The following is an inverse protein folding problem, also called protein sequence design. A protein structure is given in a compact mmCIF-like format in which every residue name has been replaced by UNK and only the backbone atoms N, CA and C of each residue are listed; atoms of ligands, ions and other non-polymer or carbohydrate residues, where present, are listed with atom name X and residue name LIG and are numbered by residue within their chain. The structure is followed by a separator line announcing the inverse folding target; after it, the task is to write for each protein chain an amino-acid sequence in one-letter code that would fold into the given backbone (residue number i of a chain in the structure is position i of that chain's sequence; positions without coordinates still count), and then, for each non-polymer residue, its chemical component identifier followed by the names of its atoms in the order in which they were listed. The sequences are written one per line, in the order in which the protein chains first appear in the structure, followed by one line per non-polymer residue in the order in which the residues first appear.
data_IF_509049464502
#
_entry.id   IF_509049464502
#
_cell.length_a   1.000
_cell.length_b   1.000
_cell.length_c   1.000
_cell.angle_alpha   90.00
_cell.angle_beta   90.00
_cell.angle_gamma   90.00
#
_symmetry.space_group_name_H-M   'P 1'
#
loop_
_entity.id
_entity.type
_entity.pdbx_description
1 polymer ?
#
# COMPACT_ATOMS: atom_id res chain seq x y z
N UNK A 1 7.05 -48.76 39.70
CA UNK A 1 5.51 -48.95 38.54
C UNK A 1 4.74 -47.64 38.67
N UNK A 2 4.14 -47.57 37.15
CA UNK A 2 3.13 -47.11 36.71
C UNK A 2 3.98 -45.17 36.13
N UNK A 3 4.05 -45.38 34.91
CA UNK A 3 4.33 -44.02 34.08
C UNK A 3 2.48 -43.64 33.76
N UNK A 4 2.40 -41.89 34.03
CA UNK A 4 1.63 -41.86 33.25
C UNK A 4 2.48 -40.66 32.04
N UNK A 5 2.13 -41.07 31.05
CA UNK A 5 2.16 -39.95 30.28
C UNK A 5 0.79 -38.94 29.69
N UNK A 6 1.19 -37.62 30.04
CA UNK A 6 0.37 -36.56 29.84
C UNK A 6 0.70 -35.81 28.25
N UNK A 7 -0.39 -36.73 27.35
CA UNK A 7 -1.05 -35.72 26.05
C UNK A 7 -0.91 -34.43 26.10
N UNK A 8 -0.07 -33.38 25.85
CA UNK A 8 -0.17 -32.26 25.49
C UNK A 8 -1.02 -32.48 24.09
N UNK A 9 -2.11 -32.18 24.06
CA UNK A 9 -3.55 -31.31 23.19
C UNK A 9 -3.18 -30.29 22.65
N UNK A 10 -2.44 -30.18 21.67
CA UNK A 10 -1.81 -28.97 20.58
C UNK A 10 -3.51 -28.21 20.24
N UNK A 11 -3.95 -27.23 21.31
CA UNK A 11 -4.83 -26.44 20.45
C UNK A 11 -4.54 -25.00 20.06
N UNK A 12 -4.69 -25.40 18.53
CA UNK A 12 -4.39 -24.81 17.67
C UNK A 12 -5.01 -23.32 17.82
N UNK A 13 -5.45 -22.81 18.45
CA UNK A 13 -6.81 -21.51 18.48
C UNK A 13 -6.39 -20.78 17.25
N UNK A 14 -7.53 -21.04 16.12
CA UNK A 14 -7.30 -19.95 14.69
C UNK A 14 -7.77 -18.75 14.95
N UNK A 15 -6.10 -18.14 15.72
CA UNK A 15 -6.83 -16.51 15.51
C UNK A 15 -7.77 -15.97 14.47
N UNK A 16 -8.63 -15.91 14.36
CA UNK A 16 -9.21 -15.05 13.59
C UNK A 16 -9.45 -13.71 14.06
N UNK A 17 -8.59 -12.91 12.26
CA UNK A 17 -8.10 -11.44 12.22
C UNK A 17 -9.53 -10.78 12.39
N UNK A 18 -9.41 -9.51 13.29
CA UNK A 18 -10.89 -8.54 13.69
C UNK A 18 -10.65 -7.82 11.83
N UNK A 19 -11.22 -8.02 11.42
CA UNK A 19 -12.13 -6.99 10.42
C UNK A 19 -11.24 -5.66 10.00
N UNK A 20 -10.74 -5.69 9.64
CA UNK A 20 -9.99 -4.03 9.46
C UNK A 20 -11.09 -3.38 8.24
N UNK A 21 -11.32 -2.52 8.41
CA UNK A 21 -12.31 -1.06 8.42
C UNK A 21 -11.51 -1.14 6.61
N UNK A 22 -13.12 -1.50 6.04
CA UNK A 22 -12.60 -1.60 4.29
C UNK A 22 -12.29 0.26 4.22
N UNK A 23 -11.04 0.66 3.47
CA UNK A 23 -11.03 1.80 2.92
C UNK A 23 -11.99 1.34 1.66
N UNK A 24 -13.13 2.48 1.75
CA UNK A 24 -13.95 2.11 0.85
C UNK A 24 -13.29 2.94 -0.24
N UNK A 25 -13.48 1.73 -1.44
CA UNK A 25 -13.10 2.50 -2.78
C UNK A 25 -14.15 3.10 -3.16
N UNK A 26 -13.71 4.67 -3.49
CA UNK A 26 -14.74 5.59 -3.87
C UNK A 26 -14.81 5.08 -5.42
N UNK A 27 -16.10 4.89 -5.88
CA UNK A 27 -16.51 4.53 -7.19
C UNK A 27 -16.85 6.12 -8.02
N UNK A 28 -15.38 6.50 -8.25
CA UNK A 28 -15.89 7.68 -9.01
C UNK A 28 -16.51 7.21 -10.41
N UNK A 29 -17.87 8.12 -10.58
CA UNK A 29 -18.57 7.89 -11.67
C UNK A 29 -17.91 8.42 -13.01
N UNK A 30 -17.24 7.88 -13.70
CA UNK A 30 -16.84 8.06 -15.29
C UNK A 30 -17.94 8.17 -15.85
N UNK A 31 -18.39 9.62 -16.39
CA UNK A 31 -18.90 9.96 -17.55
C UNK A 31 -18.94 9.51 -18.64
N UNK A 32 -19.35 8.23 -19.06
CA UNK A 32 -19.17 7.51 -20.41
C UNK A 32 -19.86 8.82 -21.49
N UNK A 33 -19.03 9.63 -22.21
CA UNK A 33 -18.82 10.45 -23.53
C UNK A 33 -19.13 9.10 -24.65
N UNK A 34 -19.87 9.02 -24.96
CA UNK A 34 -20.08 7.98 -26.17
C UNK A 34 -19.67 9.27 -27.54
N UNK A 35 -18.70 8.76 -27.90
CA UNK A 35 -18.79 9.63 -29.34
C UNK A 35 -18.90 8.55 -30.26
N UNK A 36 -19.66 9.06 -31.63
CA UNK A 36 -19.58 8.58 -32.85
C UNK A 36 -19.06 7.52 -33.51
N UNK A 37 -19.07 6.33 -33.92
CA UNK A 37 -17.71 5.65 -34.63
C UNK A 37 -18.33 5.72 -36.50
N UNK A 38 -17.18 6.66 -36.99
CA UNK A 38 -17.02 6.58 -38.25
C UNK A 38 -16.63 5.02 -38.83
N UNK A 39 -17.86 4.15 -39.88
CA UNK A 39 -17.68 2.96 -40.57
C UNK A 39 -16.66 3.08 -41.81
N UNK A 40 -15.77 4.55 -42.30
CA UNK A 40 -14.82 4.76 -43.11
C UNK A 40 -13.81 3.92 -43.01
N UNK A 41 -12.70 4.32 -42.27
CA UNK A 41 -11.74 3.79 -42.01
C UNK A 41 -11.20 1.97 -41.72
N UNK A 42 -11.40 1.28 -42.57
CA UNK A 42 -10.84 0.11 -42.95
C UNK A 42 -9.76 -0.28 -43.45
N UNK A 43 -8.53 -0.03 -43.07
CA UNK A 43 -7.09 -0.10 -43.40
C UNK A 43 -6.62 -1.27 -42.46
N UNK A 44 -7.15 -2.31 -43.40
CA UNK A 44 -6.10 -3.43 -42.57
C UNK A 44 -4.63 -3.37 -42.79
N UNK A 45 -4.14 -3.27 -41.74
CA UNK A 45 -2.76 -3.15 -41.00
C UNK A 45 -2.56 -4.46 -40.80
N UNK A 46 -1.74 -5.53 -41.28
CA UNK A 46 -1.20 -6.69 -40.82
C UNK A 46 -1.11 -6.35 -39.19
N UNK A 47 -1.42 -7.02 -38.06
CA UNK A 47 -1.52 -6.51 -37.07
C UNK A 47 0.01 -7.67 -36.90
N UNK A 48 1.13 -6.65 -36.62
CA UNK A 48 2.56 -6.91 -35.74
C UNK A 48 1.76 -7.26 -34.75
N UNK A 49 2.10 -8.85 -34.21
CA UNK A 49 1.60 -9.23 -32.67
C UNK A 49 2.80 -9.14 -32.11
N UNK A 50 2.52 -7.67 -31.44
CA UNK A 50 3.47 -6.87 -30.40
C UNK A 50 3.92 -8.38 -28.95
N UNK A 51 4.32 -8.97 -28.92
CA UNK A 51 4.72 -9.68 -27.33
C UNK A 51 3.82 -9.02 -26.39
N UNK A 52 3.19 -9.83 -26.15
CA UNK A 52 2.41 -8.80 -24.37
C UNK A 52 3.23 -8.79 -23.54
N UNK A 53 3.85 -7.20 -23.27
CA UNK A 53 5.01 -6.94 -22.48
C UNK A 53 4.61 -7.04 -21.30
N UNK A 54 5.45 -7.88 -20.52
CA UNK A 54 5.47 -8.67 -19.24
C UNK A 54 5.96 -7.57 -18.29
N UNK A 55 5.00 -7.33 -17.05
CA UNK A 55 5.96 -6.58 -16.07
C UNK A 55 7.10 -7.15 -16.03
N UNK A 56 8.14 -5.88 -16.00
CA UNK A 56 9.11 -5.74 -15.55
C UNK A 56 9.46 -6.79 -14.32
N UNK A 57 11.06 -7.49 -14.17
CA UNK A 57 11.20 -8.03 -13.10
C UNK A 57 11.54 -7.23 -11.91
N UNK A 58 12.39 -6.07 -11.80
CA UNK A 58 12.40 -5.15 -11.37
C UNK A 58 11.72 -4.38 -10.32
N UNK A 59 10.04 -4.38 -11.69
CA UNK A 59 9.33 -3.56 -10.77
C UNK A 59 8.10 -4.90 -9.93
N UNK A 60 8.39 -5.88 -10.09
CA UNK A 60 8.10 -6.99 -9.15
C UNK A 60 8.65 -7.13 -7.76
N UNK A 61 10.22 -7.09 -8.13
CA UNK A 61 11.04 -7.03 -6.55
C UNK A 61 10.71 -5.71 -5.95
N UNK A 62 10.30 -4.48 -6.80
CA UNK A 62 9.99 -3.36 -6.00
C UNK A 62 8.63 -3.49 -5.14
N UNK A 63 7.98 -3.85 -5.97
CA UNK A 63 6.77 -4.40 -5.25
C UNK A 63 6.16 -5.23 -3.71
N UNK A 64 7.33 -6.62 -4.00
CA UNK A 64 7.27 -6.97 -3.07
C UNK A 64 8.22 -6.63 -1.96
N UNK A 65 9.06 -5.29 -2.21
CA UNK A 65 9.94 -4.72 -1.15
C UNK A 65 8.69 -3.89 -0.20
N UNK A 66 8.27 -3.37 -1.10
CA UNK A 66 6.87 -2.37 -0.71
C UNK A 66 5.34 -3.00 -0.08
N UNK A 67 5.57 -4.30 0.12
CA UNK A 67 4.15 -4.70 0.43
C UNK A 67 3.50 -4.91 -0.97
N UNK A 68 3.31 -5.57 -1.96
CA UNK A 68 2.86 -5.04 -3.40
C UNK A 68 2.12 -3.96 -3.47
N UNK A 69 2.39 -2.60 -3.33
CA UNK A 69 2.22 -1.50 -3.08
C UNK A 69 3.61 -0.85 -4.02
N UNK A 70 2.92 0.34 -5.12
CA UNK A 70 3.55 0.72 -6.22
C UNK A 70 2.91 1.83 -6.46
N UNK A 71 3.49 3.14 -6.25
CA UNK A 71 3.20 4.48 -7.23
C UNK A 71 2.82 4.49 -8.58
N UNK A 72 2.26 5.46 -9.07
CA UNK A 72 2.66 5.10 -11.00
C UNK A 72 3.64 5.43 -11.75
N UNK A 73 4.41 6.36 -10.77
CA UNK A 73 6.07 7.17 -10.98
C UNK A 73 6.77 5.89 -10.94
N UNK A 74 6.87 5.05 -9.91
CA UNK A 74 7.42 3.94 -10.17
C UNK A 74 7.22 2.99 -10.86
N UNK A 75 5.87 3.08 -11.15
CA UNK A 75 5.73 1.41 -12.29
C UNK A 75 5.93 2.25 -13.69
N UNK A 76 5.72 3.44 -14.35
CA UNK A 76 6.71 4.05 -15.39
C UNK A 76 7.57 3.92 -15.45
N UNK A 77 8.39 4.54 -14.59
CA UNK A 77 9.63 5.05 -14.26
C UNK A 77 10.53 3.38 -14.37
N UNK A 78 10.21 2.19 -13.95
CA UNK A 78 10.64 0.52 -14.70
C UNK A 78 10.32 0.23 -15.44
N UNK A 79 9.63 1.12 -16.32
CA UNK A 79 9.89 0.77 -17.93
C UNK A 79 8.00 0.12 -18.05
N UNK A 80 6.93 0.26 -17.24
CA UNK A 80 5.24 -0.17 -17.46
C UNK A 80 4.99 1.30 -18.55
N UNK A 81 4.06 0.53 -19.42
CA UNK A 81 3.51 1.53 -20.40
C UNK A 81 2.34 2.41 -20.05
N UNK A 82 1.75 3.30 -19.75
CA UNK A 82 -0.06 3.59 -19.60
C UNK A 82 -0.44 2.60 -20.35
N UNK A 83 -0.59 2.12 -21.23
CA UNK A 83 -1.24 1.29 -21.87
C UNK A 83 -1.54 -0.12 -21.06
N UNK A 84 -0.23 -0.91 -20.30
CA UNK A 84 -0.28 -1.96 -19.51
C UNK A 84 -0.43 -1.71 -18.10
N UNK A 85 -0.75 -0.67 -17.90
CA UNK A 85 -1.27 0.14 -16.61
C UNK A 85 -2.52 0.12 -16.61
N UNK A 86 -3.58 0.84 -17.34
CA UNK A 86 -4.49 0.66 -17.84
C UNK A 86 -5.13 -0.57 -17.94
N UNK A 87 -4.41 -1.48 -18.68
CA UNK A 87 -5.42 -2.86 -18.91
C UNK A 87 -5.28 -3.34 -17.59
N UNK A 88 -3.86 -3.48 -16.53
CA UNK A 88 -3.89 -4.12 -15.32
C UNK A 88 -5.46 -3.59 -14.38
N UNK A 89 -5.48 -1.87 -14.31
CA UNK A 89 -6.14 -1.57 -13.49
C UNK A 89 -7.78 -2.15 -14.07
N UNK A 90 -8.13 -2.14 -15.28
CA UNK A 90 -9.21 -2.32 -16.21
C UNK A 90 -9.58 -4.23 -15.73
N UNK A 91 -8.28 -4.96 -15.87
CA UNK A 91 -8.59 -6.16 -15.63
C UNK A 91 -8.75 -6.57 -14.07
N UNK A 92 -8.89 -5.52 -13.40
CA UNK A 92 -8.86 -5.58 -11.55
C UNK A 92 -7.69 -6.61 -11.14
N UNK A 93 -6.21 -6.50 -12.34
CA UNK A 93 -5.43 -7.65 -11.47
C UNK A 93 -4.43 -6.21 -10.46
N UNK A 94 -4.59 -5.07 -11.03
CA UNK A 94 -3.80 -4.04 -9.72
C UNK A 94 -5.09 -3.40 -9.26
N UNK A 95 -5.56 -3.20 -7.85
CA UNK A 95 -6.12 -2.39 -7.36
C UNK A 95 -5.59 -1.27 -6.62
N UNK A 96 -6.69 0.24 -7.72
CA UNK A 96 -6.29 1.66 -6.69
C UNK A 96 -6.48 1.83 -5.40
N UNK A 97 -5.35 2.25 -4.59
CA UNK A 97 -5.48 2.23 -3.03
C UNK A 97 -5.63 3.52 -2.91
N UNK A 98 -5.15 4.78 -3.81
CA UNK A 98 -5.49 6.03 -3.92
C UNK A 98 -5.05 6.97 -5.40
N UNK A 99 -5.27 7.99 -5.54
CA UNK A 99 -4.86 8.67 -6.29
C UNK A 99 -3.33 8.39 -7.41
N UNK A 100 -3.34 7.92 -8.32
CA UNK A 100 -1.64 6.89 -8.34
C UNK A 100 -1.02 6.39 -7.12
N UNK A 101 -1.54 5.91 -6.62
CA UNK A 101 -1.30 4.22 -5.89
C UNK A 101 -1.73 3.21 -6.08
N UNK A 102 -1.09 1.95 -5.96
CA UNK A 102 -2.15 0.68 -6.86
C UNK A 102 -1.27 -0.23 -5.97
N UNK A 103 -2.05 -1.18 -5.40
CA UNK A 103 -1.78 -2.41 -4.99
C UNK A 103 -1.51 -3.95 -5.68
N UNK A 104 -0.41 -3.90 -5.76
CA UNK A 104 -0.16 -5.08 -7.59
C UNK A 104 -0.80 -6.38 -7.51
N UNK A 105 -1.20 -6.93 -6.21
CA UNK A 105 -1.95 -8.24 -5.96
C UNK A 105 -2.92 -7.95 -5.72
N UNK A 106 -3.92 -8.74 -6.63
CA UNK A 106 -5.44 -8.60 -6.47
C UNK A 106 -6.53 -9.33 -5.57
N UNK A 107 -5.35 -9.92 -3.97
CA UNK A 107 -5.96 -9.29 -2.81
C UNK A 107 -6.40 -8.39 -2.51
N UNK A 108 -6.80 -8.41 -1.14
CA UNK A 108 -7.19 -7.34 -0.19
C UNK A 108 -5.59 -6.83 0.54
N UNK A 109 -5.89 -5.38 0.26
CA UNK A 109 -4.31 -4.82 0.89
C UNK A 109 -4.55 -4.96 2.43
N UNK A 110 -2.69 -5.58 2.81
CA UNK A 110 -3.03 -5.96 4.39
C UNK A 110 -2.56 -4.39 4.88
N UNK A 111 -2.71 -5.07 6.32
CA UNK A 111 -1.79 -3.34 7.04
C UNK A 111 -0.40 -2.43 6.79
N UNK A 112 -0.15 -4.05 6.25
CA UNK A 112 1.35 -3.27 6.04
C UNK A 112 1.59 -2.72 4.34
N UNK A 113 1.07 -3.20 3.52
CA UNK A 113 0.55 -2.88 2.29
C UNK A 113 -0.22 -0.99 2.24
N UNK A 114 -0.87 -1.31 3.56
CA UNK A 114 -1.51 0.13 3.49
C UNK A 114 -0.27 1.15 4.32
N UNK A 115 0.16 0.70 5.39
CA UNK A 115 1.19 1.26 5.92
C UNK A 115 2.30 1.89 4.61
N UNK A 116 3.00 1.07 3.88
CA UNK A 116 3.52 1.32 2.75
C UNK A 116 2.82 2.44 1.93
N UNK A 117 1.63 2.32 1.54
CA UNK A 117 0.70 3.27 1.09
C UNK A 117 1.09 4.84 1.64
N UNK A 118 1.24 5.00 2.84
CA UNK A 118 0.64 6.15 2.99
C UNK A 118 2.11 6.58 3.31
N UNK A 119 3.28 6.26 3.34
CA UNK A 119 4.09 6.84 3.38
C UNK A 119 4.62 6.46 1.88
N UNK A 120 4.47 6.47 0.78
CA UNK A 120 4.65 6.42 -0.33
C UNK A 120 3.60 7.68 -0.68
N UNK A 121 2.56 8.07 -0.63
CA UNK A 121 1.62 8.96 -0.68
C UNK A 121 2.27 10.19 0.15
N UNK A 122 2.98 10.14 1.47
CA UNK A 122 3.39 11.27 1.88
C UNK A 122 4.97 11.96 1.42
N UNK A 123 5.16 10.85 0.66
CA UNK A 123 6.90 11.42 -0.33
C UNK A 123 7.89 10.96 0.79
N UNK A 124 8.99 11.22 -0.37
CA UNK A 124 10.05 10.89 0.40
C UNK A 124 10.96 10.78 1.73
N UNK A 125 10.38 11.76 2.48
CA UNK A 125 10.41 11.95 3.64
C UNK A 125 9.46 11.54 4.38
N UNK A 126 8.50 11.20 4.29
CA UNK A 126 7.51 10.83 5.38
C UNK A 126 8.03 9.04 5.73
N UNK A 127 7.57 9.15 6.89
CA UNK A 127 7.88 7.91 7.93
C UNK A 127 6.72 7.24 8.81
N UNK A 128 6.11 6.22 8.97
CA UNK A 128 5.28 5.61 9.52
C UNK A 128 5.66 6.48 11.65
N UNK A 129 4.55 6.61 12.31
CA UNK A 129 4.98 7.31 13.50
C UNK A 129 3.93 7.16 14.35
N UNK A 130 4.18 7.31 16.02
CA UNK A 130 2.91 7.13 16.92
C UNK A 130 2.97 5.58 16.99
N UNK A 131 1.61 4.98 17.16
CA UNK A 131 1.13 3.49 17.46
C UNK A 131 1.40 2.83 16.01
N UNK A 132 1.43 3.37 14.98
CA UNK A 132 2.17 2.43 13.63
C UNK A 132 3.33 2.27 13.30
N UNK A 133 4.46 3.32 13.80
CA UNK A 133 5.59 2.84 13.97
C UNK A 133 5.94 1.97 15.51
N UNK A 134 4.75 1.91 16.73
CA UNK A 134 5.19 1.23 17.85
C UNK A 134 4.58 0.05 17.67
N UNK A 135 4.37 -0.28 16.43
CA UNK A 135 3.37 -1.67 16.23
C UNK A 135 4.37 -2.36 15.04
N UNK A 136 5.31 -1.72 14.42
CA UNK A 136 6.13 -2.26 13.72
C UNK A 136 7.86 -2.36 14.82
N UNK A 137 7.94 -1.54 15.77
CA UNK A 137 8.81 -1.95 16.76
C UNK A 137 8.42 -3.45 18.21
N UNK A 138 7.01 -3.49 17.49
CA UNK A 138 6.44 -4.28 18.21
C UNK A 138 6.31 -4.46 19.83
N UNK A 139 6.18 -2.82 19.83
CA UNK A 139 5.84 -2.09 21.37
C UNK A 139 4.29 -2.64 21.39
N UNK A 140 3.66 -2.81 20.38
CA UNK A 140 2.00 -2.51 19.89
C UNK A 140 1.99 -4.05 19.64
N UNK A 141 1.36 -5.02 19.71
CA UNK A 141 0.79 -6.30 19.29
C UNK A 141 -0.36 -5.88 17.89
N UNK A 142 -1.00 -5.28 18.38
CA UNK A 142 -2.48 -4.85 17.70
C UNK A 142 -1.78 -3.89 16.48
N UNK A 143 -2.15 -3.97 15.10
CA UNK A 143 -1.86 -2.94 14.38
C UNK A 143 -2.88 -1.84 14.21
N UNK A 144 -2.97 -0.80 14.64
CA UNK A 144 -3.33 0.20 14.54
C UNK A 144 -4.56 0.84 13.59
N UNK A 145 -5.93 1.24 13.64
CA UNK A 145 -6.54 1.46 12.81
C UNK A 145 -6.40 2.91 11.49
N UNK A 146 -5.77 3.61 12.87
CA UNK A 146 -5.20 4.90 11.69
C UNK A 146 -3.92 4.56 11.53
N UNK A 147 -3.38 4.59 10.55
CA UNK A 147 -2.10 4.51 10.15
C UNK A 147 -1.36 6.08 10.10
N UNK A 148 -0.17 6.61 11.29
CA UNK A 148 0.12 7.54 11.55
C UNK A 148 1.26 8.15 10.37
N UNK A 149 1.43 8.61 9.68
CA UNK A 149 2.51 9.17 8.73
C UNK A 149 3.26 10.80 9.40
N UNK A 150 4.47 10.63 9.79
CA UNK A 150 4.84 11.91 9.83
C UNK A 150 5.22 12.53 8.39
N UNK A 151 5.31 13.83 8.10
CA UNK A 151 5.56 14.63 7.07
C UNK A 151 5.97 15.97 7.32
N UNK A 152 6.93 16.70 6.14
CA UNK A 152 7.73 17.58 6.16
C UNK A 152 6.49 18.80 6.05
N UNK A 153 6.65 19.95 7.22
CA UNK A 153 5.33 21.05 7.72
C UNK A 153 5.03 21.48 5.71
N UNK A 154 5.88 21.49 4.98
CA UNK A 154 6.08 22.17 3.65
C UNK A 154 4.80 21.24 2.81
N UNK A 155 4.59 19.44 3.45
CA UNK A 155 3.50 18.81 2.52
C UNK A 155 2.12 19.58 3.14
N UNK A 156 1.12 19.50 2.01
CA UNK A 156 -0.16 19.31 2.31
C UNK A 156 -1.02 18.77 1.91
N UNK A 157 -1.21 17.59 2.53
CA UNK A 157 -1.94 16.44 2.58
C UNK A 157 -2.98 16.47 3.87
N UNK A 158 -3.90 15.90 3.08
CA UNK A 158 -5.00 16.32 4.42
C UNK A 158 -5.17 14.53 4.58
N UNK A 159 -5.87 14.16 5.82
CA UNK A 159 -6.30 12.69 6.12
C UNK A 159 -7.73 12.45 5.20
N UNK A 160 -6.95 11.06 5.20
CA UNK A 160 -7.95 9.91 4.14
C UNK A 160 -8.12 8.79 4.49
N UNK A 161 -9.31 8.42 4.42
CA UNK A 161 -9.22 6.90 4.85
C UNK A 161 -8.55 6.06 6.20
N UNK A 162 -8.00 5.38 5.88
CA UNK A 162 -6.84 4.65 7.21
C UNK A 162 -5.72 5.88 7.38
N UNK A 163 -5.34 6.93 6.80
CA UNK A 163 -4.16 7.54 7.29
C UNK A 163 -4.14 8.73 7.46
N UNK A 164 -2.82 9.04 8.83
CA UNK A 164 -3.55 10.40 9.18
C UNK A 164 -2.10 10.78 9.07
N UNK A 165 -1.79 12.30 8.19
CA UNK A 165 -0.65 12.91 7.70
C UNK A 165 -0.39 13.88 9.11
N UNK A 166 0.86 13.30 9.84
CA UNK A 166 1.39 14.75 11.26
C UNK A 166 2.50 15.43 10.60
N UNK A 167 1.98 16.53 10.56
CA UNK A 167 2.97 17.70 9.80
C UNK A 167 4.29 17.86 11.38
N UNK A 168 5.37 18.28 10.22
CA UNK A 168 6.45 18.38 11.81
C UNK A 168 7.57 19.31 10.69
N UNK A 169 7.87 20.07 11.39
CA UNK A 169 9.36 20.95 10.90
C UNK A 169 10.31 20.19 11.77
N UNK A 170 10.20 19.40 12.59
CA UNK A 170 11.75 18.88 12.28
C UNK A 170 11.80 17.15 12.67
N UNK A 171 11.52 16.69 11.20
CA UNK A 171 11.92 15.15 10.81
C UNK A 171 12.94 14.34 11.53
N UNK A 172 12.83 13.68 12.57
CA UNK A 172 14.19 12.90 12.72
C UNK A 172 14.36 11.64 11.62
N UNK A 173 15.68 11.40 11.83
CA UNK A 173 15.90 10.37 10.39
C UNK A 173 15.02 9.07 10.24
N UNK A 174 14.20 8.35 9.29
CA UNK A 174 13.84 7.12 8.99
C UNK A 174 14.54 6.07 9.48
N UNK A 175 14.01 5.18 9.75
CA UNK A 175 14.41 4.02 9.79
C UNK A 175 13.78 2.49 9.28
N UNK A 176 14.82 1.58 8.95
CA UNK A 176 13.49 0.46 8.71
C UNK A 176 12.89 0.20 7.28
N UNK A 177 12.11 -0.26 7.33
CA UNK A 177 11.53 -0.87 5.69
C UNK A 177 9.56 -0.99 6.59
N UNK A 178 8.83 -0.68 6.44
CA UNK A 178 8.96 0.74 5.82
C UNK A 178 9.22 1.49 6.22
N UNK A 179 9.38 2.71 5.79
CA UNK A 179 10.07 3.88 6.62
C UNK A 179 9.52 4.44 8.29
N UNK A 180 9.80 4.54 9.08
CA UNK A 180 9.48 4.75 10.42
C UNK A 180 10.23 5.75 11.37
N UNK A 181 9.69 6.53 12.44
CA UNK A 181 10.41 6.89 13.13
C UNK A 181 11.45 6.23 14.48
N UNK A 182 12.51 6.96 14.78
CA UNK A 182 13.66 5.59 14.98
C UNK A 182 12.92 5.36 17.01
N UNK A 183 13.02 4.10 17.59
CA UNK A 183 12.50 3.64 18.73
C UNK A 183 12.49 4.86 19.44
N UNK A 184 13.42 5.52 20.10
CA UNK A 184 13.59 6.92 21.08
C UNK A 184 12.24 7.57 20.66
N UNK A 185 12.28 8.05 19.22
CA UNK A 185 11.11 9.36 18.88
C UNK A 185 10.21 8.31 19.02
N UNK A 186 9.58 7.30 18.45
CA UNK A 186 8.53 6.51 18.84
C UNK A 186 7.92 6.35 20.30
N UNK A 187 8.87 5.93 21.35
CA UNK A 187 8.40 5.99 22.35
C UNK A 187 8.60 6.88 23.38
N UNK A 188 9.06 8.00 23.36
CA UNK A 188 8.52 9.55 23.67
C UNK A 188 6.83 9.99 23.16
N UNK A 189 6.91 9.63 21.62
CA UNK A 189 5.30 10.06 21.06
C UNK A 189 4.29 9.10 21.60
N UNK A 190 4.80 8.02 22.12
CA UNK A 190 3.53 6.94 22.56
C UNK A 190 3.33 7.51 24.11
N UNK A 191 4.65 7.89 24.75
CA UNK A 191 4.20 8.37 26.35
C UNK A 191 3.32 9.66 26.38
N UNK A 192 3.15 10.38 25.00
CA UNK A 192 2.57 11.79 25.03
C UNK A 192 0.76 11.52 25.01
N UNK A 193 0.82 10.43 23.99
CA UNK A 193 -0.70 10.09 23.37
C UNK A 193 -1.51 9.55 24.48
N UNK A 194 -1.46 9.14 25.35
CA UNK A 194 -1.37 8.31 26.74
C UNK A 194 -1.73 9.70 27.84
#
# INVERSE_FOLDING_TARGET
MAAARGSIAEDRAAQTLPDLPQCASGRSAIHSIAVPLDPSRRTHHAGEVHPRKSIPPELRRLAAEQADVLTREQALGLGLTRSVLHRLLTQEIWTPLASGLYHTNGTRASWQSLAWGGVLVGGDQAMLCRRAAGHLWAIHPDPPETIQILIPDEVRLQDRDCWQFIRTRNLPGSTGSPPRSPLPDTVLDLCLDD
#
